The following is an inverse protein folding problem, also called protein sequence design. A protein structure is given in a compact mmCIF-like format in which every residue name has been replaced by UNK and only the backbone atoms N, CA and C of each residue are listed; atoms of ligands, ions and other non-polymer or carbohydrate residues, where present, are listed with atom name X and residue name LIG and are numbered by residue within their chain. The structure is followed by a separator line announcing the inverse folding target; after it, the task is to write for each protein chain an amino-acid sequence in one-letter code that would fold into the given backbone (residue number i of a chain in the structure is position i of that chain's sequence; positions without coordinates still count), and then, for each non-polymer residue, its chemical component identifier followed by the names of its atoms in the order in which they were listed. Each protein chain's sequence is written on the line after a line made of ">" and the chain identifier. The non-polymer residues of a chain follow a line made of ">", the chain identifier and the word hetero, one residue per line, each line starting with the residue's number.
data_IF_395698886661
#
_entry.id   IF_395698886661
#
_cell.length_a   1.000
_cell.length_b   1.000
_cell.length_c   1.000
_cell.angle_alpha   90.00
_cell.angle_beta   90.00
_cell.angle_gamma   90.00
#
_symmetry.space_group_name_H-M   'P 1'
#
loop_
_entity.id
_entity.type
_entity.pdbx_description
1 polymer ?
#
# COMPACT_ATOMS: atom_id res chain seq x y z
N UNK A 1 0.48 23.31 -20.48
CA UNK A 1 1.33 22.67 -20.56
C UNK A 1 1.09 21.24 -20.78
N UNK A 2 1.60 20.06 -21.64
CA UNK A 2 0.48 18.81 -21.91
C UNK A 2 1.53 17.92 -20.80
N UNK A 3 0.15 17.12 -20.40
CA UNK A 3 0.88 16.35 -19.65
C UNK A 3 1.16 15.04 -19.99
N UNK A 4 2.62 14.64 -20.07
CA UNK A 4 3.19 13.29 -20.75
C UNK A 4 2.27 12.22 -20.21
N UNK A 5 1.29 11.36 -20.33
CA UNK A 5 0.65 10.33 -20.00
C UNK A 5 1.70 8.88 -20.96
N UNK A 6 2.18 8.03 -20.18
CA UNK A 6 3.35 7.13 -20.89
C UNK A 6 2.19 5.95 -21.53
N UNK A 7 2.43 5.55 -22.54
CA UNK A 7 1.50 4.95 -23.32
C UNK A 7 2.12 3.54 -22.81
N UNK A 8 0.85 2.80 -22.49
CA UNK A 8 1.11 1.44 -22.13
C UNK A 8 2.23 0.74 -23.40
N UNK A 9 2.85 0.09 -23.02
CA UNK A 9 3.75 -0.63 -24.11
C UNK A 9 2.81 -1.79 -24.75
N UNK A 10 2.95 -1.60 -26.35
CA UNK A 10 2.56 -1.70 -27.54
C UNK A 10 2.01 -3.06 -27.57
N UNK A 11 1.90 -3.92 -26.80
CA UNK A 11 1.88 -5.51 -26.93
C UNK A 11 0.85 -5.87 -25.37
N UNK A 12 0.33 -4.43 -24.62
CA UNK A 12 -0.87 -5.22 -23.93
C UNK A 12 -2.26 -5.75 -24.57
N UNK A 13 -2.63 -6.52 -24.73
CA UNK A 13 -3.60 -6.95 -25.64
C UNK A 13 -4.55 -6.91 -24.13
N UNK A 14 -6.11 -6.27 -24.08
CA UNK A 14 -6.65 -6.19 -23.15
C UNK A 14 -7.51 -7.61 -24.00
N UNK A 15 -7.37 -8.65 -23.19
CA UNK A 15 -8.48 -10.05 -23.65
C UNK A 15 -9.25 -9.52 -22.27
N UNK A 16 -10.44 -8.98 -22.54
CA UNK A 16 -11.30 -9.23 -21.64
C UNK A 16 -11.86 -10.35 -21.09
N UNK A 17 -11.05 -10.89 -19.78
CA UNK A 17 -11.32 -11.76 -19.08
C UNK A 17 -12.96 -11.85 -18.93
N UNK A 18 -13.18 -13.26 -19.84
CA UNK A 18 -15.09 -13.83 -19.19
C UNK A 18 -14.82 -13.80 -18.29
N UNK A 19 -15.46 -13.19 -17.59
CA UNK A 19 -16.15 -13.80 -16.16
C UNK A 19 -16.42 -15.43 -16.39
N UNK A 20 -15.74 -15.94 -15.22
CA UNK A 20 -16.09 -17.65 -15.74
C UNK A 20 -17.12 -17.78 -15.20
N UNK A 21 -18.09 -18.46 -15.66
CA UNK A 21 -19.47 -18.64 -14.73
C UNK A 21 -19.14 -20.23 -13.89
N UNK A 22 -18.57 -20.14 -12.66
CA UNK A 22 -18.04 -21.34 -11.86
C UNK A 22 -19.68 -21.98 -12.01
N UNK A 23 -20.98 -21.63 -11.86
CA UNK A 23 -22.01 -22.42 -11.86
C UNK A 23 -22.08 -23.14 -13.28
N UNK A 24 -21.89 -22.91 -14.15
CA UNK A 24 -22.16 -23.33 -15.12
C UNK A 24 -20.92 -24.84 -15.54
N UNK A 25 -19.26 -24.52 -15.03
CA UNK A 25 -18.35 -25.57 -14.62
C UNK A 25 -19.30 -26.25 -13.83
N UNK A 26 -19.33 -26.32 -12.61
CA UNK A 26 -20.26 -27.46 -11.75
C UNK A 26 -21.46 -27.64 -12.62
N UNK A 27 -22.04 -27.57 -13.36
CA UNK A 27 -23.16 -27.94 -14.03
C UNK A 27 -22.74 -29.17 -15.14
N UNK A 28 -21.66 -28.88 -15.80
CA UNK A 28 -20.54 -29.59 -16.58
C UNK A 28 -19.99 -30.73 -15.91
N UNK A 29 -19.47 -30.52 -14.41
CA UNK A 29 -19.15 -31.67 -13.97
C UNK A 29 -20.37 -32.72 -13.27
N UNK A 30 -21.82 -32.30 -13.19
CA UNK A 30 -22.67 -32.82 -12.68
C UNK A 30 -22.93 -33.82 -13.61
N UNK A 31 -23.11 -33.18 -14.84
CA UNK A 31 -23.39 -33.71 -16.26
C UNK A 31 -22.73 -35.02 -16.76
N UNK A 32 -21.27 -34.98 -15.77
CA UNK A 32 -20.23 -35.61 -16.45
C UNK A 32 -19.77 -36.51 -15.67
N UNK A 33 -20.46 -36.54 -14.40
CA UNK A 33 -20.19 -37.44 -12.96
C UNK A 33 -21.52 -37.80 -12.49
N UNK A 34 -22.42 -37.51 -12.49
CA UNK A 34 -23.87 -37.99 -11.79
C UNK A 34 -23.89 -37.78 -10.80
N UNK A 35 -22.92 -37.14 -9.92
CA UNK A 35 -23.15 -36.64 -8.26
C UNK A 35 -23.38 -34.74 -8.66
N UNK A 36 -24.20 -34.44 -7.61
CA UNK A 36 -24.31 -33.41 -7.34
C UNK A 36 -23.53 -32.59 -6.53
N UNK A 37 -22.90 -31.42 -7.62
CA UNK A 37 -21.55 -31.24 -6.80
C UNK A 37 -21.80 -30.19 -5.06
N UNK A 38 -20.69 -30.53 -4.42
CA UNK A 38 -20.72 -30.60 -3.09
C UNK A 38 -21.39 -28.62 -3.05
N UNK A 39 -22.08 -28.37 -2.18
CA UNK A 39 -22.42 -26.90 -1.74
C UNK A 39 -20.84 -26.64 -0.97
N UNK A 40 -20.21 -25.91 -1.69
CA UNK A 40 -19.22 -25.09 -0.63
C UNK A 40 -19.55 -24.24 0.40
N UNK A 41 -19.44 -24.23 1.39
CA UNK A 41 -19.83 -23.54 2.34
C UNK A 41 -19.78 -22.01 2.38
N UNK A 42 -20.68 -21.11 2.43
CA UNK A 42 -21.06 -20.01 2.35
C UNK A 42 -19.57 -18.74 3.36
N UNK A 43 -19.19 -18.45 2.56
CA UNK A 43 -17.99 -17.69 2.78
C UNK A 43 -18.76 -16.21 3.55
N UNK A 44 -18.04 -16.27 4.75
CA UNK A 44 -18.72 -14.56 5.46
C UNK A 44 -18.14 -13.68 4.84
N UNK A 45 -18.82 -13.02 4.31
CA UNK A 45 -18.82 -11.82 3.71
C UNK A 45 -17.48 -10.20 4.57
N UNK A 46 -16.50 -10.01 4.46
CA UNK A 46 -16.21 -9.20 5.08
C UNK A 46 -15.81 -7.70 4.14
N UNK A 47 -16.27 -6.55 4.92
CA UNK A 47 -16.32 -5.41 4.60
C UNK A 47 -15.47 -4.54 4.59
N UNK A 48 -13.69 -4.26 3.96
CA UNK A 48 -12.38 -4.31 4.84
C UNK A 48 -12.19 -2.54 4.11
N UNK A 49 -11.64 -1.92 5.21
CA UNK A 49 -11.39 -0.66 4.82
C UNK A 49 -10.17 -0.30 5.17
N UNK A 50 -9.45 0.58 3.86
CA UNK A 50 -7.99 0.76 4.33
C UNK A 50 -7.63 1.99 4.19
N UNK A 51 -6.98 2.64 4.81
CA UNK A 51 -6.30 4.18 5.09
C UNK A 51 -4.71 3.87 4.38
N UNK A 52 -4.40 4.71 3.50
CA UNK A 52 -3.35 4.71 2.42
C UNK A 52 -3.06 6.11 2.70
N UNK A 53 -1.72 6.21 2.89
CA UNK A 53 -1.22 7.60 3.48
C UNK A 53 0.19 7.98 2.85
N UNK A 54 0.34 8.90 1.70
CA UNK A 54 1.13 9.15 0.80
C UNK A 54 1.59 10.50 1.53
N UNK A 55 3.08 10.24 2.31
CA UNK A 55 3.62 11.30 2.38
C UNK A 55 4.40 12.30 1.78
N UNK A 56 4.57 13.48 2.26
CA UNK A 56 5.65 14.43 1.54
C UNK A 56 6.74 14.27 1.02
N UNK A 57 7.20 14.89 -0.28
CA UNK A 57 8.92 14.52 -0.40
C UNK A 57 9.67 15.02 0.31
N UNK A 58 10.49 13.72 0.48
CA UNK A 58 11.59 14.49 1.40
C UNK A 58 11.46 13.69 3.10
N UNK A 59 9.69 12.97 3.37
CA UNK A 59 9.58 12.81 4.71
C UNK A 59 9.62 11.43 4.70
N UNK A 60 9.83 10.87 5.79
CA UNK A 60 10.16 8.89 5.71
C UNK A 60 10.14 8.73 7.56
N UNK A 61 9.05 8.71 7.60
CA UNK A 61 8.89 8.35 9.39
C UNK A 61 9.66 7.45 10.12
N UNK A 62 10.56 6.14 9.41
CA UNK A 62 11.71 5.67 9.54
C UNK A 62 12.98 6.18 9.79
N UNK A 63 12.95 7.17 8.85
CA UNK A 63 14.13 7.77 8.64
C UNK A 63 14.32 8.89 10.09
N UNK A 64 13.36 9.35 10.15
CA UNK A 64 12.89 10.38 11.25
C UNK A 64 13.30 10.14 12.69
N UNK A 65 12.66 8.48 13.15
CA UNK A 65 13.31 7.98 14.02
C UNK A 65 14.67 7.44 14.00
N UNK A 66 15.56 6.83 12.87
CA UNK A 66 16.64 6.88 13.29
C UNK A 66 17.46 8.04 13.22
N UNK A 67 17.15 8.86 12.78
CA UNK A 67 18.41 10.37 12.84
C UNK A 67 18.01 11.13 14.21
N UNK A 68 16.68 10.90 14.98
CA UNK A 68 16.88 10.88 16.24
C UNK A 68 18.11 10.41 17.03
N UNK A 69 18.13 9.09 17.00
CA UNK A 69 19.10 8.18 17.67
C UNK A 69 20.77 8.41 17.03
N UNK A 70 21.13 9.07 15.54
CA UNK A 70 21.93 9.14 14.93
C UNK A 70 22.50 10.71 14.85
N UNK A 71 21.99 11.41 15.84
CA UNK A 71 21.94 12.96 15.69
C UNK A 71 21.72 14.03 15.05
N UNK A 72 20.86 13.80 14.20
CA UNK A 72 20.90 14.31 12.88
C UNK A 72 19.81 15.99 13.35
N UNK A 73 18.80 15.46 14.27
CA UNK A 73 17.75 16.78 14.86
C UNK A 73 18.81 17.07 15.94
N UNK A 74 19.54 16.78 16.58
CA UNK A 74 20.30 16.96 17.94
C UNK A 74 21.49 16.45 18.05
N UNK A 75 22.79 17.28 18.36
CA UNK A 75 23.89 16.53 18.50
C UNK A 75 23.66 15.69 19.57
N UNK A 76 24.81 14.95 19.00
CA UNK A 76 24.63 13.01 19.98
C UNK A 76 26.18 13.26 20.45
N UNK A 77 26.74 12.83 21.90
CA UNK A 77 27.93 12.64 21.93
C UNK A 77 28.60 11.26 21.26
N UNK A 78 30.21 11.92 20.56
CA UNK A 78 30.41 10.45 19.43
C UNK A 78 30.31 8.98 20.04
N UNK A 79 30.47 9.06 21.37
CA UNK A 79 31.05 7.46 22.19
C UNK A 79 29.10 7.27 22.57
N UNK A 80 27.80 8.03 22.14
CA UNK A 80 26.40 7.94 22.18
C UNK A 80 26.35 7.31 21.24
N UNK A 81 26.61 7.39 20.31
CA UNK A 81 26.01 7.12 18.71
C UNK A 81 26.18 5.42 18.14
N UNK A 82 24.97 5.02 18.33
CA UNK A 82 24.84 4.06 17.89
C UNK A 82 25.74 3.38 16.82
N UNK A 83 26.29 2.31 16.71
CA UNK A 83 27.32 1.33 15.76
C UNK A 83 26.58 1.12 14.29
N UNK A 84 25.17 1.21 14.57
CA UNK A 84 24.49 0.93 13.20
C UNK A 84 24.22 2.56 12.25
N UNK A 85 24.22 3.58 13.22
CA UNK A 85 24.24 4.79 12.12
C UNK A 85 25.43 5.00 11.03
N UNK A 86 24.68 5.32 9.99
CA UNK A 86 25.35 5.73 9.05
C UNK A 86 25.73 6.84 8.63
N UNK A 87 26.93 7.77 8.12
CA UNK A 87 27.40 8.97 7.91
C UNK A 87 26.01 10.14 7.90
N UNK A 88 24.68 9.57 6.52
CA UNK A 88 23.86 10.12 6.24
C UNK A 88 22.95 10.30 7.19
N UNK A 89 23.05 9.65 8.16
CA UNK A 89 21.51 9.35 9.16
C UNK A 89 21.78 10.70 10.00
N UNK A 90 22.92 11.39 9.88
CA UNK A 90 23.52 12.59 10.84
C UNK A 90 22.84 13.92 9.94
N UNK A 91 22.56 13.67 8.72
CA UNK A 91 22.76 15.18 7.80
C UNK A 91 21.41 15.55 7.80
N UNK A 92 21.22 16.99 8.22
CA UNK A 92 20.85 17.81 8.79
C UNK A 92 19.79 17.90 7.28
N UNK A 93 20.53 18.14 6.19
CA UNK A 93 19.72 18.45 5.09
C UNK A 93 18.31 16.91 4.66
N UNK A 94 18.64 15.83 5.72
CA UNK A 94 18.10 14.64 4.87
C UNK A 94 16.64 14.00 5.57
N UNK A 95 16.47 13.29 4.80
CA UNK A 95 15.03 12.57 5.91
C UNK A 95 14.35 12.24 6.95
N UNK A 96 16.29 12.17 7.14
CA UNK A 96 16.80 11.64 8.76
C UNK A 96 16.69 12.78 10.17
N UNK A 97 16.65 14.08 9.52
CA UNK A 97 16.64 15.66 10.59
C UNK A 97 15.39 16.27 10.46
N UNK A 98 14.12 15.26 9.65
CA UNK A 98 12.95 15.75 9.21
C UNK A 98 11.67 15.55 10.54
N UNK A 99 11.27 16.63 10.80
CA UNK A 99 9.94 15.86 12.24
C UNK A 99 8.82 15.03 11.62
N UNK A 100 8.57 14.00 12.60
CA UNK A 100 7.35 12.92 12.01
C UNK A 100 6.21 14.14 11.48
N UNK A 101 5.63 13.83 9.65
CA UNK A 101 5.15 14.28 9.41
C UNK A 101 3.39 14.34 9.72
N UNK A 102 2.30 15.22 9.15
CA UNK A 102 1.33 15.54 9.37
C UNK A 102 0.27 14.03 8.87
N UNK A 103 1.07 13.78 7.89
CA UNK A 103 0.69 12.13 7.19
C UNK A 103 0.75 10.86 8.11
N UNK A 104 2.38 10.46 8.35
CA UNK A 104 2.71 10.01 9.39
C UNK A 104 1.69 10.03 11.13
N UNK A 105 1.79 11.07 11.47
CA UNK A 105 0.73 11.50 12.43
C UNK A 105 -0.62 11.21 12.38
N UNK A 106 -1.61 11.47 11.49
CA UNK A 106 -2.56 10.95 10.92
C UNK A 106 -3.03 9.72 10.67
N UNK A 107 -1.92 9.00 10.45
CA UNK A 107 -1.79 7.69 9.96
C UNK A 107 -1.75 6.82 11.31
N UNK A 108 -1.32 7.37 12.23
CA UNK A 108 -1.44 6.45 13.89
C UNK A 108 -2.73 6.71 14.46
N UNK A 109 -3.26 7.93 14.24
CA UNK A 109 -4.62 8.18 14.62
C UNK A 109 -5.76 7.51 13.76
N UNK A 110 -5.17 7.26 12.27
CA UNK A 110 -6.51 5.90 11.94
C UNK A 110 -6.64 4.90 12.31
N UNK A 111 -7.92 4.22 12.85
CA UNK A 111 -8.31 3.27 13.10
C UNK A 111 -7.48 1.99 12.82
N UNK A 112 -6.49 1.71 14.25
CA UNK A 112 -5.71 0.75 14.28
C UNK A 112 -6.39 -0.90 13.10
N UNK A 113 -5.25 -1.49 12.88
CA UNK A 113 -5.84 -2.68 11.77
C UNK A 113 -6.81 -3.60 12.89
N UNK A 114 -7.87 -3.46 12.57
CA UNK A 114 -9.34 -4.66 13.52
C UNK A 114 -9.35 -5.76 12.94
N UNK A 115 -8.97 -6.77 13.21
CA UNK A 115 -9.56 -7.95 12.90
C UNK A 115 -10.73 -8.06 12.46
N UNK A 116 -11.47 -8.66 11.67
CA UNK A 116 -13.00 -8.72 10.93
C UNK A 116 -13.28 -8.63 12.24
N UNK A 117 -14.78 -8.00 12.74
CA UNK A 117 -15.06 -8.12 14.04
C UNK A 117 -16.79 -7.76 13.44
N UNK A 118 -17.79 -8.47 14.33
CA UNK A 118 -18.91 -8.11 14.05
C UNK A 118 -19.73 -9.61 14.25
N UNK A 119 -21.36 -9.27 14.63
CA UNK A 119 -22.32 -10.58 14.37
C UNK A 119 -22.81 -10.53 13.67
N UNK A 120 -22.84 -11.77 12.63
CA UNK A 120 -23.53 -12.08 11.33
C UNK A 120 -23.27 -12.30 10.43
N UNK A 121 -23.60 -12.29 9.42
CA UNK A 121 -23.15 -12.54 7.55
C UNK A 121 -21.87 -11.75 7.13
N UNK A 122 -21.65 -10.66 7.94
CA UNK A 122 -20.72 -9.28 7.78
C UNK A 122 -20.05 -8.72 8.43
N UNK A 123 -18.63 -9.24 8.42
CA UNK A 123 -18.05 -8.75 9.26
C UNK A 123 -16.79 -7.42 8.59
N UNK A 124 -16.63 -6.14 9.10
CA UNK A 124 -15.55 -5.04 9.13
C UNK A 124 -14.57 -5.32 9.78
N UNK A 125 -13.78 -5.28 8.58
CA UNK A 125 -11.94 -5.17 8.72
C UNK A 125 -11.39 -3.69 8.46
N UNK A 126 -10.16 -3.46 8.76
CA UNK A 126 -9.25 -1.85 9.05
C UNK A 126 -8.54 -2.30 8.77
N UNK A 127 -7.36 -1.11 8.09
CA UNK A 127 -6.44 -1.97 7.82
C UNK A 127 -5.52 -0.65 7.67
N UNK A 128 -4.16 -0.48 7.30
CA UNK A 128 -3.37 0.80 7.21
C UNK A 128 -2.38 1.35 6.25
N UNK A 129 -1.93 1.76 5.34
CA UNK A 129 -0.40 1.26 4.97
C UNK A 129 -0.30 3.09 4.69
N UNK A 130 1.07 2.85 5.21
CA UNK A 130 1.67 4.49 5.36
C UNK A 130 3.12 3.96 4.28
N UNK A 131 3.02 4.96 3.10
CA UNK A 131 4.20 5.41 2.07
C UNK A 131 4.85 6.25 2.30
N UNK A 132 6.03 6.41 2.59
CA UNK A 132 7.16 6.97 2.34
C UNK A 132 6.96 7.78 1.65
N UNK A 133 7.62 9.12 1.76
CA UNK A 133 8.01 10.32 0.70
C UNK A 133 8.56 10.38 -0.31
N UNK A 134 8.19 10.99 -1.58
CA UNK A 134 9.29 11.10 -2.71
C UNK A 134 10.71 11.54 -2.25
N UNK A 135 11.45 10.82 -3.09
CA UNK A 135 13.19 10.99 -3.12
C UNK A 135 13.25 9.89 -1.98
N UNK A 136 12.94 9.30 -0.96
CA UNK A 136 13.18 8.87 0.37
C UNK A 136 13.05 7.31 0.07
N UNK A 137 13.93 6.14 0.93
CA UNK A 137 13.78 5.08 1.09
C UNK A 137 14.23 4.35 2.70
N UNK A 138 13.34 3.66 3.15
CA UNK A 138 13.86 3.56 4.70
C UNK A 138 14.79 2.89 5.08
N UNK A 139 16.38 3.37 5.85
CA UNK A 139 17.81 2.97 6.22
C UNK A 139 18.21 3.25 4.98
N UNK A 140 18.43 4.13 4.38
CA UNK A 140 19.17 4.33 2.80
C UNK A 140 19.72 5.90 3.01
N UNK A 141 20.36 6.38 1.69
CA UNK A 141 20.65 7.51 1.74
C UNK A 141 19.38 8.49 1.16
N UNK A 142 19.16 9.46 0.73
CA UNK A 142 18.07 10.11 0.53
C UNK A 142 18.22 10.19 -0.90
N UNK A 143 17.35 9.90 -2.10
CA UNK A 143 17.93 10.13 -3.65
C UNK A 143 17.42 11.20 -4.04
N UNK A 144 18.70 12.53 -3.90
CA UNK A 144 18.05 13.58 -4.81
C UNK A 144 17.84 14.10 -5.97
N UNK A 145 18.07 12.95 -6.74
CA UNK A 145 17.16 12.69 -8.60
C UNK A 145 16.01 12.62 -7.92
N UNK A 146 15.38 11.44 -7.07
CA UNK A 146 13.90 11.27 -6.95
C UNK A 146 12.93 11.92 -6.52
N UNK A 147 13.95 12.87 -5.42
CA UNK A 147 13.32 13.69 -4.82
C UNK A 147 12.84 15.17 -5.84
N UNK A 148 14.13 15.39 -6.47
CA UNK A 148 13.79 16.44 -7.88
C UNK A 148 13.22 16.43 -8.63
N UNK A 149 13.04 15.12 -9.42
CA UNK A 149 12.35 14.76 -10.89
C UNK A 149 11.21 14.19 -10.30
N UNK A 150 10.61 13.59 -9.34
CA UNK A 150 9.88 12.98 -8.66
C UNK A 150 9.40 11.62 -9.46
N UNK A 151 10.81 11.08 -10.43
CA UNK A 151 11.23 10.15 -11.49
C UNK A 151 11.85 8.55 -10.68
N UNK A 152 12.02 7.51 -11.15
CA UNK A 152 13.23 6.53 -11.04
C UNK A 152 11.92 5.75 -9.62
N UNK A 153 12.52 4.64 -8.95
CA UNK A 153 11.67 3.93 -7.96
C UNK A 153 11.29 4.59 -6.75
N UNK A 154 11.94 5.50 -6.12
CA UNK A 154 11.72 6.69 -5.36
C UNK A 154 10.67 7.52 -5.56
N UNK A 155 10.42 7.63 -6.82
CA UNK A 155 9.39 8.74 -7.46
C UNK A 155 7.92 7.89 -7.45
N UNK A 156 7.01 9.16 -7.90
CA UNK A 156 5.35 8.66 -8.01
C UNK A 156 5.32 7.30 -8.34
N UNK A 157 5.63 7.20 -9.84
CA UNK A 157 5.09 5.63 -10.14
C UNK A 157 5.82 4.27 -8.95
N UNK A 158 7.11 4.87 -8.65
CA UNK A 158 7.45 3.66 -7.26
C UNK A 158 6.25 3.24 -6.36
N UNK A 159 5.98 4.74 -5.38
CA UNK A 159 5.23 4.57 -4.88
C UNK A 159 3.59 4.47 -4.95
N UNK A 160 3.56 4.50 -6.31
CA UNK A 160 2.13 4.22 -6.71
C UNK A 160 2.54 1.82 -6.53
N UNK A 161 3.59 1.92 -7.36
CA UNK A 161 3.88 -0.04 -6.91
C UNK A 161 3.70 -0.07 -6.03
N UNK A 162 4.70 0.17 -4.97
CA UNK A 162 4.66 -0.25 -3.53
C UNK A 162 3.74 0.11 -2.70
N UNK A 163 2.17 0.42 -2.97
CA UNK A 163 1.06 1.48 -2.23
C UNK A 163 0.43 -0.24 -2.82
N UNK A 164 0.70 -0.53 -3.56
CA UNK A 164 -0.46 -1.84 -4.04
C UNK A 164 -0.02 -3.09 -3.73
N UNK A 165 1.78 -3.22 -3.52
CA UNK A 165 2.12 -4.50 -2.81
C UNK A 165 1.93 -4.74 -1.15
N UNK A 166 1.52 -3.18 -0.63
CA UNK A 166 1.28 -3.41 1.03
C UNK A 166 -0.09 -3.56 1.17
N UNK A 167 -1.09 -2.67 -0.16
CA UNK A 167 -2.49 -3.07 -0.06
C UNK A 167 -2.69 -4.48 -0.02
N UNK A 168 -2.11 -5.26 -1.10
CA UNK A 168 -2.36 -6.75 -1.32
C UNK A 168 -1.75 -7.23 -0.03
N UNK A 169 -0.42 -7.29 0.57
CA UNK A 169 -0.24 -7.34 2.07
C UNK A 169 -1.61 -7.54 3.02
N UNK A 170 -1.93 -6.25 3.04
CA UNK A 170 -3.13 -5.81 4.48
C UNK A 170 -4.26 -6.70 3.80
N UNK A 171 -4.14 -7.35 2.57
CA UNK A 171 -5.87 -7.92 2.23
C UNK A 171 -5.35 -8.96 2.54
N UNK A 172 -4.46 -9.76 2.11
CA UNK A 172 -3.80 -11.26 2.10
C UNK A 172 -3.70 -11.55 3.74
N UNK A 173 -3.36 -10.39 4.67
CA UNK A 173 -2.96 -10.56 6.26
C UNK A 173 -4.51 -10.65 6.54
N UNK A 174 -5.69 -10.39 6.15
CA UNK A 174 -7.14 -10.02 6.94
C UNK A 174 -7.27 -11.37 6.24
N UNK A 175 -7.15 -12.70 5.33
CA UNK A 175 -8.06 -13.25 4.89
C UNK A 175 -7.13 -14.82 5.16
N UNK A 176 -6.17 -14.52 5.34
CA UNK A 176 -5.24 -15.39 6.59
C UNK A 176 -5.92 -15.93 7.73
N UNK A 177 -5.90 -14.28 8.54
CA UNK A 177 -7.17 -14.79 9.69
C UNK A 177 -8.25 -14.65 10.08
N UNK A 178 -9.28 -15.14 8.61
CA UNK A 178 -10.36 -15.36 8.76
C UNK A 178 -10.65 -16.29 7.17
N UNK A 179 -9.94 -17.38 6.93
CA UNK A 179 -10.09 -17.98 6.20
C UNK A 179 -11.45 -18.88 5.48
N UNK A 180 -11.85 -18.83 6.55
CA UNK A 180 -13.73 -19.21 6.08
C UNK A 180 -14.14 -17.53 5.68
N UNK A 181 -13.69 -16.97 5.25
CA UNK A 181 -14.39 -15.91 4.65
C UNK A 181 -14.02 -15.31 3.58
N UNK A 182 -14.33 -14.45 2.65
CA UNK A 182 -14.07 -13.68 1.37
C UNK A 182 -14.02 -11.72 1.38
N UNK A 183 -13.58 -11.22 0.66
CA UNK A 183 -13.66 -9.87 0.41
C UNK A 183 -15.24 -9.38 -0.21
N UNK A 184 -15.74 -9.04 0.73
CA UNK A 184 -16.99 -8.62 -0.22
C UNK A 184 -17.21 -7.39 -0.57
N UNK A 185 -17.11 -6.55 0.20
CA UNK A 185 -16.22 -5.01 -0.57
C UNK A 185 -15.27 -4.10 -0.10
N UNK A 186 -14.55 -3.53 -0.74
CA UNK A 186 -13.11 -3.06 0.11
C UNK A 186 -13.02 -0.97 -0.35
N UNK A 187 -13.06 -0.90 0.58
CA UNK A 187 -13.01 1.01 0.38
C UNK A 187 -11.99 1.59 0.88
N UNK A 188 -11.33 2.42 -0.15
CA UNK A 188 -9.79 3.16 0.36
C UNK A 188 -10.02 4.66 0.84
N UNK A 189 -9.50 4.80 1.89
CA UNK A 189 -9.74 6.07 2.08
C UNK A 189 -8.14 6.65 2.23
N UNK A 190 -8.15 7.93 1.06
CA UNK A 190 -6.55 8.08 1.11
C UNK A 190 -6.21 9.71 1.32
N UNK A 191 -4.99 9.23 1.90
CA UNK A 191 -4.18 10.59 2.18
C UNK A 191 -3.22 11.25 1.54
N UNK A 192 -2.79 12.12 1.32
CA UNK A 192 -1.03 12.43 0.82
C UNK A 192 -1.10 13.97 1.03
N UNK A 193 0.21 14.42 1.18
CA UNK A 193 0.95 15.79 1.29
C UNK A 193 1.84 16.14 0.39
N UNK A 194 1.45 16.65 -0.24
CA UNK A 194 2.40 18.03 -1.90
C UNK A 194 2.50 16.75 -2.71
N UNK A 195 3.52 16.15 -3.35
CA UNK A 195 3.69 15.29 -3.87
C UNK A 195 2.82 13.81 -3.72
N UNK A 196 3.09 13.48 -2.75
CA UNK A 196 2.44 13.10 -2.01
C UNK A 196 0.73 12.83 -2.51
N UNK A 197 0.00 13.90 -2.32
CA UNK A 197 -1.02 14.20 -2.70
C UNK A 197 -1.86 13.68 -4.17
N UNK A 198 -0.19 14.11 -4.69
CA UNK A 198 -0.53 13.90 -6.50
C UNK A 198 -0.10 12.43 -6.72
N UNK A 199 0.57 11.64 -5.96
CA UNK A 199 0.58 10.29 -5.47
C UNK A 199 -0.97 9.61 -5.69
N UNK A 200 -1.64 9.92 -4.24
CA UNK A 200 -2.98 9.49 -4.54
C UNK A 200 -4.04 9.51 -5.02
N UNK A 201 -3.75 10.76 -6.20
CA UNK A 201 -4.81 11.18 -7.45
C UNK A 201 -4.39 9.68 -8.60
N UNK A 202 -3.03 9.47 -8.39
CA UNK A 202 -2.37 8.45 -9.49
C UNK A 202 -2.83 7.10 -9.30
N UNK A 203 -2.77 6.74 -8.25
CA UNK A 203 -3.39 5.68 -7.38
C UNK A 203 -4.98 5.66 -7.66
N UNK A 204 -5.61 6.03 -7.21
CA UNK A 204 -6.74 6.45 -7.54
C UNK A 204 -7.56 6.41 -9.14
N UNK A 205 -6.50 6.82 -9.75
CA UNK A 205 -6.73 6.43 -11.79
C UNK A 205 -6.65 5.64 -11.84
N UNK A 206 -5.45 5.07 -11.38
CA UNK A 206 -5.09 3.67 -11.72
C UNK A 206 -6.11 2.15 -10.97
N UNK A 207 -6.41 2.23 -10.16
CA UNK A 207 -7.62 2.24 -9.51
C UNK A 207 -8.81 1.78 -10.56
N UNK A 208 -9.13 3.01 -10.58
CA UNK A 208 -10.57 2.88 -11.51
C UNK A 208 -10.19 2.40 -12.74
N UNK A 209 -9.06 2.53 -13.09
CA UNK A 209 -8.77 1.66 -15.46
C UNK A 209 -8.34 1.11 -15.16
N UNK A 210 -7.92 0.13 -13.85
CA UNK A 210 -7.16 -1.07 -14.00
C UNK A 210 -8.07 -2.32 -12.92
N UNK A 211 -8.62 -2.03 -12.20
CA UNK A 211 -9.04 -2.52 -11.06
C UNK A 211 -7.85 -2.54 -9.99
N UNK A 212 -8.24 -3.45 -9.14
CA UNK A 212 -7.04 -4.56 -7.96
C UNK A 212 -6.62 -5.49 -8.64
N UNK A 213 -5.42 -5.54 -9.44
CA UNK A 213 -5.00 -6.79 -10.12
C UNK A 213 -5.70 -7.91 -9.16
N UNK A 214 -6.01 -8.92 -10.07
CA UNK A 214 -6.08 -10.62 -9.37
C UNK A 214 -5.27 -10.70 -8.23
N UNK A 215 -6.14 -10.87 -7.39
CA UNK A 215 -5.23 -11.49 -5.84
C UNK A 215 -5.18 -12.92 -6.31
N UNK A 216 -4.29 -13.59 -6.29
CA UNK A 216 -3.90 -14.98 -6.10
C UNK A 216 -4.87 -15.21 -5.43
N UNK A 217 -5.87 -16.39 -5.86
CA UNK A 217 -7.07 -16.78 -4.97
C UNK A 217 -6.52 -17.80 -4.34
#
# INVERSE_FOLDING_TARGET
>A
MSGYVPNPPKNYRYEEAKPVDIHAQRWAEYEKHGKEPAREPEKIGIALRIGVFFDGTGNNANNTAAGLLCGAQHPIAPEDIPASCQPYMSDPDSSYANDVSNVKKLSELYEAPRLAEGEGPRKKAFGMVYVEGIGTRSGEEDSKFGAGTGRGETGVAGRVQSSFASIEQRITEVLDKNPDSEIASLTFDTFGFSRGAYTVRSLGGMISKCGLLDLPG
#
